data_IF_680467424147
#
_entry.id   IF_680467424147
#
_cell.length_a   1.000
_cell.length_b   1.000
_cell.length_c   1.000
_cell.angle_alpha   90.00
_cell.angle_beta   90.00
_cell.angle_gamma   90.00
#
_symmetry.space_group_name_H-M   'P 1'
#
loop_
_entity.id
_entity.type
_entity.pdbx_description
1 polymer ?
#
# COMPACT_ATOMS: atom_id res chain seq x y z
N UNK A 1 21.18 -29.20 5.58
CA UNK A 1 21.54 -28.85 3.79
C UNK A 1 20.18 -27.91 3.35
N UNK A 2 20.01 -27.37 3.47
CA UNK A 2 18.27 -26.99 3.08
C UNK A 2 18.99 -26.69 1.39
N UNK A 3 17.71 -26.59 0.52
CA UNK A 3 17.83 -26.23 -0.82
C UNK A 3 18.04 -24.66 -1.12
N UNK A 4 19.23 -24.53 -1.42
CA UNK A 4 19.66 -23.15 -1.91
C UNK A 4 18.94 -22.73 -3.00
N UNK A 5 17.81 -22.73 -2.83
CA UNK A 5 16.88 -22.24 -4.57
C UNK A 5 17.55 -21.02 -4.65
N UNK A 6 18.80 -21.06 -5.98
CA UNK A 6 18.37 -20.08 -6.86
C UNK A 6 17.24 -19.17 -6.83
N UNK A 7 17.83 -17.95 -6.74
CA UNK A 7 17.11 -16.85 -6.80
C UNK A 7 16.64 -16.50 -8.69
N UNK A 8 15.43 -16.98 -9.07
CA UNK A 8 14.94 -17.15 -10.56
C UNK A 8 15.49 -16.25 -11.22
N UNK A 9 15.80 -16.59 -12.49
CA UNK A 9 17.06 -16.00 -13.58
C UNK A 9 15.97 -14.38 -13.74
N UNK A 10 16.19 -13.55 -14.03
CA UNK A 10 15.94 -12.31 -14.75
C UNK A 10 15.17 -12.00 -13.66
N UNK A 11 15.16 -11.89 -12.45
CA UNK A 11 14.44 -10.84 -11.40
C UNK A 11 15.61 -9.80 -11.13
N UNK A 12 14.63 -8.75 -10.97
CA UNK A 12 15.72 -7.31 -9.76
C UNK A 12 16.21 -7.80 -8.60
N UNK A 13 17.44 -8.27 -7.98
CA UNK A 13 17.35 -8.28 -6.86
C UNK A 13 18.30 -6.92 -5.80
N UNK A 14 17.72 -7.03 -4.64
CA UNK A 14 17.95 -6.26 -3.59
C UNK A 14 18.75 -7.25 -3.05
N UNK A 15 20.08 -6.28 -2.68
CA UNK A 15 21.03 -7.32 -1.85
C UNK A 15 21.29 -6.21 -0.15
N UNK A 16 20.88 -7.08 0.57
CA UNK A 16 20.73 -6.52 1.89
C UNK A 16 21.91 -7.42 2.77
N UNK A 17 22.88 -6.30 3.52
CA UNK A 17 23.99 -7.15 4.25
C UNK A 17 23.39 -6.56 5.82
N UNK A 18 23.09 -7.71 6.96
CA UNK A 18 22.43 -7.35 7.85
C UNK A 18 24.09 -8.14 9.00
N UNK A 19 24.07 -7.46 10.26
CA UNK A 19 25.10 -7.97 11.00
C UNK A 19 25.00 -9.26 11.65
N UNK A 20 23.14 -9.08 12.40
CA UNK A 20 22.27 -10.20 13.26
C UNK A 20 20.77 -10.35 12.57
N UNK A 21 19.97 -11.28 12.19
CA UNK A 21 18.78 -11.10 12.06
C UNK A 21 17.80 -10.25 12.75
N UNK A 22 18.17 -9.92 13.89
CA UNK A 22 17.51 -9.30 15.00
C UNK A 22 17.72 -7.86 14.47
N UNK A 23 18.18 -7.49 13.88
CA UNK A 23 18.56 -5.84 13.07
C UNK A 23 17.10 -6.12 11.73
N UNK A 24 16.63 -6.92 11.50
CA UNK A 24 15.95 -6.94 10.33
C UNK A 24 14.19 -6.52 11.08
N UNK A 25 14.02 -7.08 12.34
CA UNK A 25 12.71 -6.80 13.22
C UNK A 25 12.95 -5.85 14.13
N UNK A 26 12.29 -5.25 14.53
CA UNK A 26 12.12 -4.59 15.89
C UNK A 26 12.51 -5.33 17.22
N UNK A 27 13.51 -4.81 17.66
CA UNK A 27 14.25 -5.63 18.67
C UNK A 27 13.27 -5.25 19.92
N UNK A 28 13.22 -6.41 20.47
CA UNK A 28 12.01 -7.08 21.58
C UNK A 28 11.03 -6.51 21.39
N UNK A 29 9.99 -7.20 20.81
CA UNK A 29 8.92 -7.52 21.61
C UNK A 29 8.55 -8.95 21.90
N UNK A 30 8.68 -9.07 23.28
CA UNK A 30 8.38 -10.68 24.35
C UNK A 30 6.68 -11.22 24.07
N UNK A 31 6.40 -10.98 22.56
CA UNK A 31 5.04 -11.09 21.95
C UNK A 31 5.42 -12.50 21.35
N UNK A 32 4.39 -13.53 21.54
CA UNK A 32 4.94 -14.84 21.66
C UNK A 32 4.70 -15.13 20.01
N UNK A 33 5.36 -15.22 18.88
CA UNK A 33 5.90 -15.95 17.80
C UNK A 33 4.70 -15.56 17.07
N UNK A 34 3.98 -14.63 16.42
CA UNK A 34 3.52 -14.23 15.67
C UNK A 34 3.40 -12.63 14.85
N UNK A 35 3.82 -11.60 15.29
CA UNK A 35 4.06 -10.50 15.25
C UNK A 35 5.82 -9.81 14.97
N UNK A 36 6.25 -9.78 14.27
CA UNK A 36 7.58 -9.55 14.08
C UNK A 36 7.35 -8.63 12.91
N UNK A 37 6.93 -7.15 13.54
CA UNK A 37 7.10 -6.09 12.51
C UNK A 37 8.58 -5.87 11.82
N UNK A 38 8.57 -5.51 10.32
CA UNK A 38 10.07 -5.35 9.79
C UNK A 38 10.29 -4.09 10.53
N UNK A 39 11.70 -3.54 10.67
CA UNK A 39 12.35 -2.44 11.07
C UNK A 39 12.01 -1.62 9.92
N UNK A 40 11.48 -0.40 10.71
CA UNK A 40 10.67 0.43 10.10
C UNK A 40 12.07 1.40 8.79
N UNK A 41 13.72 1.41 9.04
CA UNK A 41 14.37 1.19 8.30
C UNK A 41 14.62 0.47 7.28
N UNK A 42 14.06 -0.79 7.70
CA UNK A 42 14.60 -1.76 6.46
C UNK A 42 13.14 -1.93 5.85
N UNK A 43 11.81 -1.92 6.11
CA UNK A 43 10.95 -1.17 4.98
C UNK A 43 10.97 -0.21 4.04
N UNK A 44 11.69 0.72 4.69
CA UNK A 44 11.96 2.41 3.70
C UNK A 44 12.88 1.83 2.76
N UNK A 45 13.95 1.30 3.06
CA UNK A 45 14.87 0.56 2.40
C UNK A 45 14.24 -0.34 1.17
N UNK A 46 13.68 -1.03 1.48
CA UNK A 46 12.89 -2.14 0.28
C UNK A 46 12.09 -1.74 -0.34
N UNK A 47 11.53 -0.64 0.07
CA UNK A 47 9.82 -0.08 -0.19
C UNK A 47 10.57 0.99 -1.19
N UNK A 48 11.79 1.77 -1.13
CA UNK A 48 12.43 2.78 -2.03
C UNK A 48 12.95 2.29 -2.85
N UNK A 49 13.42 0.88 -2.96
CA UNK A 49 14.40 0.12 -4.00
C UNK A 49 12.93 -0.22 -5.10
N UNK A 50 12.07 -0.94 -4.73
CA UNK A 50 11.41 -1.42 -5.37
C UNK A 50 10.11 -0.59 -6.34
N UNK A 51 10.14 0.68 -5.59
CA UNK A 51 9.33 2.04 -6.29
C UNK A 51 10.52 2.38 -7.39
N UNK A 52 11.85 2.23 -7.39
CA UNK A 52 12.79 3.16 -8.42
C UNK A 52 12.56 1.34 -9.96
N UNK A 53 11.71 0.73 -9.11
CA UNK A 53 11.91 -0.46 -10.00
C UNK A 53 10.86 -0.43 -11.35
N UNK A 54 10.55 -1.10 -12.39
CA UNK A 54 9.63 -1.25 -13.41
C UNK A 54 8.12 -1.95 -12.45
N UNK A 55 7.13 -1.55 -12.43
CA UNK A 55 6.10 -2.30 -12.51
C UNK A 55 5.61 -3.12 -12.47
N UNK A 56 6.18 -4.01 -13.60
CA UNK A 56 6.32 -4.98 -13.85
C UNK A 56 7.18 -6.29 -13.51
N UNK A 57 8.35 -5.32 -13.06
CA UNK A 57 9.61 -6.23 -13.12
C UNK A 57 9.92 -7.27 -11.54
N UNK A 58 10.01 -8.64 -11.79
CA UNK A 58 10.16 -9.46 -11.02
C UNK A 58 11.13 -9.01 -9.57
N UNK A 59 11.03 -9.30 -8.75
CA UNK A 59 11.47 -8.80 -7.81
C UNK A 59 12.01 -9.84 -7.04
N UNK A 60 13.43 -9.76 -6.45
CA UNK A 60 14.03 -10.55 -5.36
C UNK A 60 14.44 -10.16 -4.40
N UNK A 61 14.83 -10.49 -3.41
CA UNK A 61 15.41 -9.99 -1.80
C UNK A 61 16.45 -11.25 -1.55
N UNK A 62 17.70 -10.64 -1.57
CA UNK A 62 18.96 -11.50 -1.21
C UNK A 62 19.27 -11.00 0.39
N UNK A 63 19.54 -11.71 1.43
CA UNK A 63 19.70 -10.93 2.47
C UNK A 63 20.48 -11.80 3.00
N UNK A 64 22.04 -11.39 3.48
CA UNK A 64 23.52 -12.01 3.68
C UNK A 64 23.49 -11.08 5.33
N UNK A 65 23.72 -12.50 6.15
CA UNK A 65 23.96 -12.31 7.88
C UNK A 65 25.60 -13.01 7.75
N UNK A 66 25.92 -11.49 9.12
CA UNK A 66 27.28 -12.04 9.04
C UNK A 66 27.54 -12.94 10.16
N UNK A 67 26.84 -12.94 11.46
CA UNK A 67 26.63 -13.91 12.71
C UNK A 67 25.63 -14.49 12.48
N UNK A 68 25.92 -15.98 11.53
CA UNK A 68 24.82 -17.44 12.40
C UNK A 68 24.70 -17.40 13.93
N UNK A 69 23.34 -17.42 13.69
CA UNK A 69 22.88 -17.67 15.31
C UNK A 69 22.87 -18.92 15.76
N UNK A 70 23.34 -19.43 17.37
CA UNK A 70 23.67 -20.58 17.41
C UNK A 70 23.20 -21.60 17.17
N UNK A 71 21.72 -20.98 17.41
CA UNK A 71 20.55 -22.14 17.17
C UNK A 71 20.56 -22.08 15.34
N UNK A 72 19.76 -23.46 15.22
CA UNK A 72 19.08 -23.64 14.11
C UNK A 72 18.13 -23.36 13.58
N UNK A 73 17.75 -21.96 13.48
CA UNK A 73 16.62 -20.85 13.56
C UNK A 73 16.18 -21.04 11.91
N UNK A 74 15.41 -21.30 12.28
CA UNK A 74 14.30 -22.09 10.97
C UNK A 74 14.67 -20.73 9.45
N UNK A 75 15.52 -21.12 8.74
CA UNK A 75 15.84 -20.37 7.41
C UNK A 75 14.95 -20.23 6.99
N UNK A 76 13.06 -20.11 6.91
CA UNK A 76 12.16 -20.19 6.55
C UNK A 76 11.17 -19.21 6.93
N UNK A 77 11.47 -18.74 8.47
CA UNK A 77 11.17 -17.81 9.49
C UNK A 77 10.96 -16.22 8.89
N UNK A 78 12.18 -15.51 8.19
CA UNK A 78 12.38 -14.69 7.57
C UNK A 78 11.84 -14.94 6.07
N UNK A 79 11.75 -15.16 5.25
CA UNK A 79 10.87 -14.97 4.25
C UNK A 79 9.49 -15.44 4.49
N UNK A 80 9.22 -16.11 5.08
CA UNK A 80 7.86 -16.09 6.06
C UNK A 80 7.02 -14.66 6.20
N UNK A 81 8.13 -14.02 7.48
CA UNK A 81 7.77 -12.88 8.30
C UNK A 81 7.52 -11.71 7.19
N UNK A 82 8.50 -11.84 6.12
CA UNK A 82 8.75 -10.38 5.35
C UNK A 82 7.59 -10.59 4.40
N UNK A 83 6.88 -11.76 4.02
CA UNK A 83 5.69 -12.17 2.69
C UNK A 83 4.16 -11.71 3.52
N UNK A 84 4.12 -11.95 4.65
CA UNK A 84 2.98 -12.08 5.96
C UNK A 84 2.80 -10.35 6.16
N UNK A 85 4.13 -9.72 6.76
CA UNK A 85 4.22 -8.26 6.79
C UNK A 85 3.80 -7.52 5.39
N UNK A 86 4.40 -7.84 4.00
CA UNK A 86 3.70 -6.91 2.90
C UNK A 86 2.08 -7.47 2.29
N UNK A 87 2.24 -8.40 3.16
CA UNK A 87 0.72 -9.28 2.72
C UNK A 87 -0.39 -8.44 3.26
N UNK A 88 -0.27 -8.65 4.79
CA UNK A 88 -0.95 -7.66 5.96
C UNK A 88 -1.18 -5.87 5.50
N UNK A 89 -0.12 -5.45 4.83
CA UNK A 89 0.00 -3.98 4.62
C UNK A 89 -0.56 -4.17 3.64
N UNK A 90 -0.44 -4.58 2.34
CA UNK A 90 -1.61 -4.59 1.06
C UNK A 90 -3.45 -4.69 1.11
N UNK A 91 -3.16 -5.39 2.22
CA UNK A 91 -4.66 -5.70 2.92
C UNK A 91 -5.23 -4.40 3.08
N UNK A 92 -4.61 -4.12 4.02
CA UNK A 92 -4.65 -2.79 4.74
C UNK A 92 -5.16 -1.58 3.53
N UNK A 93 -4.01 -1.57 2.34
CA UNK A 93 -4.67 -0.68 1.62
C UNK A 93 -5.62 -0.95 0.66
N UNK A 94 -5.92 -2.18 0.97
CA UNK A 94 -7.21 -2.53 0.07
C UNK A 94 -8.43 -2.04 1.11
N UNK A 95 -8.16 -2.03 2.44
CA UNK A 95 -9.36 -1.65 2.87
C UNK A 95 -9.59 -0.10 3.10
N UNK A 96 -8.56 0.64 3.31
CA UNK A 96 -8.64 2.52 2.54
C UNK A 96 -9.53 2.51 1.81
N UNK A 97 -8.50 1.82 0.61
CA UNK A 97 -9.05 1.95 -1.07
C UNK A 97 -10.82 1.72 -0.55
N UNK A 98 -11.31 0.56 -0.13
CA UNK A 98 -13.06 0.36 0.07
C UNK A 98 -13.69 1.39 0.77
N UNK A 99 -13.27 2.28 1.99
CA UNK A 99 -13.13 3.08 2.50
C UNK A 99 -13.29 4.29 1.98
N UNK A 100 -12.14 4.71 1.02
CA UNK A 100 -12.08 5.65 0.05
C UNK A 100 -13.68 6.20 -0.85
N UNK A 101 -13.35 4.69 -1.49
CA UNK A 101 -14.43 4.76 -2.53
C UNK A 101 -15.81 4.51 -2.24
N UNK A 102 -15.91 4.20 -0.69
CA UNK A 102 -17.14 4.11 0.14
C UNK A 102 -17.79 5.58 0.10
N UNK A 103 -16.78 6.38 0.63
CA UNK A 103 -16.81 8.10 0.97
C UNK A 103 -17.02 8.54 -0.61
N UNK A 104 -16.58 8.49 -1.55
CA UNK A 104 -16.74 8.99 -2.81
C UNK A 104 -18.16 8.41 -3.12
N UNK A 105 -18.78 7.43 -3.00
CA UNK A 105 -20.50 7.08 -3.39
C UNK A 105 -21.47 8.24 -2.60
N UNK A 106 -21.06 8.07 -0.96
CA UNK A 106 -22.10 8.52 0.08
C UNK A 106 -21.78 9.92 -0.58
N UNK A 107 -20.49 10.78 -1.10
CA UNK A 107 -20.61 12.01 -1.65
C UNK A 107 -21.11 12.17 -2.77
N UNK A 108 -21.67 11.32 -3.64
CA UNK A 108 -22.14 11.55 -4.59
C UNK A 108 -23.57 11.34 -4.94
N UNK A 109 -24.17 10.52 -4.11
CA UNK A 109 -25.52 10.68 -3.70
C UNK A 109 -25.67 11.92 -3.03
N UNK A 110 -25.19 12.39 -2.03
CA UNK A 110 -25.65 13.32 -1.28
C UNK A 110 -25.42 14.70 -2.56
N UNK A 111 -24.44 14.83 -3.20
CA UNK A 111 -24.37 16.22 -4.05
C UNK A 111 -25.47 15.62 -5.07
N UNK A 112 -25.90 14.66 -5.77
CA UNK A 112 -26.84 14.37 -6.96
C UNK A 112 -28.02 14.74 -6.05
N UNK A 113 -28.63 14.16 -5.07
CA UNK A 113 -30.25 14.62 -4.58
C UNK A 113 -29.61 16.09 -4.41
N UNK A 114 -28.84 16.84 -3.62
CA UNK A 114 -28.07 18.26 -3.62
C UNK A 114 -28.87 18.85 -5.57
N UNK A 115 -28.02 18.77 -5.95
CA UNK A 115 -28.21 19.24 -7.60
C UNK A 115 -29.86 18.91 -8.09
N UNK A 116 -29.98 17.67 -7.80
CA UNK A 116 -31.57 17.16 -8.19
C UNK A 116 -32.43 18.28 -7.66
N UNK A 117 -32.48 18.31 -5.89
CA UNK A 117 -33.22 19.55 -5.41
C UNK A 117 -33.27 21.32 -6.23
N UNK A 118 -31.31 21.13 -6.39
CA UNK A 118 -31.28 22.81 -6.52
C UNK A 118 -31.86 23.25 -8.49
N UNK A 119 -32.08 22.46 -8.72
CA UNK A 119 -32.17 22.41 -10.05
C UNK A 119 -33.92 22.07 -10.19
N UNK A 120 -34.88 21.78 -9.27
CA UNK A 120 -36.31 22.36 -9.26
C UNK A 120 -36.72 23.20 -8.65
N UNK A 121 -35.41 23.75 -7.70
CA UNK A 121 -35.93 24.68 -6.93
C UNK A 121 -35.43 26.61 -7.91
N UNK A 122 -34.50 25.77 -8.98
CA UNK A 122 -34.14 26.64 -9.87
C UNK A 122 -35.47 27.10 -10.93
N UNK A 123 -36.21 26.19 -11.25
CA UNK A 123 -37.32 26.38 -12.47
C UNK A 123 -38.52 26.67 -11.46
N UNK A 124 -38.55 26.44 -10.42
CA UNK A 124 -39.89 27.08 -9.92
C UNK A 124 -39.39 28.63 -9.75
N UNK A 125 -38.10 29.46 -9.68
CA UNK A 125 -38.03 30.66 -9.50
C UNK A 125 -37.44 31.55 -10.74
N UNK A 126 -37.65 30.25 -11.83
CA UNK A 126 -36.92 31.28 -13.20
C UNK A 126 -37.76 32.49 -13.60
N UNK A 127 -38.24 33.22 -12.88
CA UNK A 127 -38.69 34.52 -13.08
C UNK A 127 -37.50 35.29 -13.19
N UNK A 128 -37.53 36.63 -13.72
CA UNK A 128 -36.41 37.47 -14.28
C UNK A 128 -36.07 38.07 -12.62
N UNK A 129 -36.87 38.43 -11.98
CA UNK A 129 -36.29 38.78 -10.66
C UNK A 129 -35.65 37.96 -9.52
N UNK A 130 -35.71 36.31 -9.94
CA UNK A 130 -34.80 35.34 -8.88
C UNK A 130 -33.43 35.04 -9.95
N UNK A 131 -33.19 35.55 -10.76
CA UNK A 131 -31.84 35.47 -11.44
C UNK A 131 -30.33 34.99 -10.68
N UNK A 132 -30.29 35.86 -9.45
CA UNK A 132 -29.14 35.66 -8.83
C UNK A 132 -29.14 34.29 -7.90
N UNK A 133 -30.47 33.69 -7.82
CA UNK A 133 -30.91 32.82 -6.37
C UNK A 133 -30.38 31.34 -8.09
N UNK A 134 -31.05 31.45 -8.94
CA UNK A 134 -31.05 30.42 -9.95
C UNK A 134 -29.16 30.46 -10.18
N UNK A 135 -28.87 31.52 -10.33
CA UNK A 135 -27.23 30.92 -10.64
C UNK A 135 -26.12 30.35 -9.47
N UNK A 136 -26.72 31.07 -8.72
CA UNK A 136 -26.09 30.39 -6.98
C UNK A 136 -26.70 28.76 -6.79
N UNK A 137 -27.54 28.28 -7.42
CA UNK A 137 -28.02 27.02 -7.05
C UNK A 137 -27.34 25.89 -7.95
N UNK A 138 -26.89 26.79 -9.44
CA UNK A 138 -25.99 25.88 -10.41
C UNK A 138 -24.91 25.91 -9.91
N UNK A 139 -24.35 27.02 -8.93
CA UNK A 139 -23.22 27.06 -8.91
C UNK A 139 -22.71 26.42 -7.52
N UNK A 140 -23.49 26.52 -6.68
CA UNK A 140 -23.92 25.32 -5.96
C UNK A 140 -23.85 23.87 -6.30
N UNK A 141 -24.55 23.18 -7.27
CA UNK A 141 -24.73 21.66 -7.36
C UNK A 141 -23.55 21.52 -8.28
N UNK A 142 -22.80 22.58 -8.77
CA UNK A 142 -21.15 21.98 -9.06
C UNK A 142 -20.31 21.82 -8.14
N UNK A 143 -20.21 22.95 -7.23
CA UNK A 143 -19.62 22.74 -6.10
C UNK A 143 -19.87 21.42 -5.08
N UNK A 144 -21.08 21.34 -5.12
CA UNK A 144 -21.56 19.79 -4.18
C UNK A 144 -20.63 18.51 -5.14
N UNK A 145 -20.37 18.61 -6.46
CA UNK A 145 -20.05 17.82 -6.90
C UNK A 145 -18.46 17.29 -7.37
N UNK A 146 -17.82 18.35 -6.66
CA UNK A 146 -16.26 18.53 -6.37
C UNK A 146 -15.89 17.28 -5.85
N UNK A 147 -16.38 16.50 -4.85
CA UNK A 147 -15.63 15.66 -3.74
C UNK A 147 -15.51 14.46 -4.25
N UNK A 148 -16.64 13.90 -4.97
CA UNK A 148 -17.03 13.02 -5.66
C UNK A 148 -16.07 12.42 -6.67
N UNK A 149 -15.69 13.14 -7.49
CA UNK A 149 -15.19 13.65 -8.76
C UNK A 149 -13.98 13.57 -8.67
N UNK A 150 -13.14 13.96 -7.75
CA UNK A 150 -11.91 14.05 -7.16
C UNK A 150 -11.38 12.69 -6.39
N UNK A 151 -12.31 12.14 -5.52
CA UNK A 151 -12.04 10.44 -5.42
C UNK A 151 -12.25 9.61 -6.53
N UNK A 152 -13.02 10.17 -7.31
CA UNK A 152 -12.98 9.21 -8.57
C UNK A 152 -12.33 8.88 -9.50
N UNK A 153 -11.30 11.00 -9.35
CA UNK A 153 -10.22 10.51 -10.86
C UNK A 153 -8.91 10.20 -10.21
N UNK A 154 -8.89 10.56 -8.50
CA UNK A 154 -7.49 11.08 -8.10
C UNK A 154 -7.15 10.15 -7.31
N UNK A 155 -7.85 9.89 -6.33
CA UNK A 155 -7.70 9.68 -4.75
C UNK A 155 -7.49 8.44 -4.96
N UNK A 156 -8.45 7.29 -5.80
CA UNK A 156 -8.04 5.96 -5.38
C UNK A 156 -7.03 5.45 -6.48
N UNK A 157 -6.13 5.37 -6.90
CA UNK A 157 -4.99 5.21 -7.89
C UNK A 157 -3.97 5.21 -7.61
N UNK A 158 -3.35 6.13 -6.25
CA UNK A 158 -2.52 5.78 -5.35
C UNK A 158 -2.24 4.70 -4.35
N UNK A 159 -3.28 4.81 -3.93
CA UNK A 159 -3.92 3.31 -2.62
C UNK A 159 -3.75 2.28 -3.50
N UNK A 160 -4.26 2.66 -4.60
CA UNK A 160 -4.03 0.98 -5.65
C UNK A 160 -2.97 0.81 -5.99
N UNK A 161 -1.95 1.83 -5.98
CA UNK A 161 -0.33 1.80 -6.78
C UNK A 161 0.39 0.66 -5.59
N UNK A 162 0.12 1.60 -4.58
CA UNK A 162 0.35 0.98 -3.05
C UNK A 162 0.02 -0.35 -2.75
N UNK A 163 -1.20 -0.63 -2.57
CA UNK A 163 -1.50 -2.03 -2.37
C UNK A 163 -0.36 -3.49 -3.75
N UNK A 164 -0.96 -2.91 -4.62
CA UNK A 164 -0.06 -3.48 -5.82
C UNK A 164 1.69 -3.70 -5.83
N UNK A 165 2.04 -2.44 -4.85
CA UNK A 165 3.57 -2.84 -4.89
C UNK A 165 3.59 -4.22 -3.72
N UNK A 166 3.23 -3.73 -2.73
CA UNK A 166 2.89 -4.68 -1.06
C UNK A 166 2.75 -6.22 -1.92
N UNK A 167 1.45 -6.21 -2.73
CA UNK A 167 1.55 -7.67 -3.10
C UNK A 167 2.59 -8.16 -3.97
N UNK A 168 3.38 -7.65 -5.13
CA UNK A 168 4.49 -7.92 -5.43
C UNK A 168 5.81 -8.06 -4.48
N UNK A 169 5.70 -7.25 -3.14
CA UNK A 169 6.76 -7.40 -2.26
C UNK A 169 6.60 -8.89 -0.93
N UNK A 170 5.10 -9.10 -1.05
CA UNK A 170 4.54 -10.48 -0.22
C UNK A 170 4.95 -11.39 -1.04
N UNK A 171 4.74 -11.32 -2.68
CA UNK A 171 4.80 -12.60 -3.46
C UNK A 171 6.54 -12.36 -4.15
N UNK A 172 6.98 -11.79 -3.49
CA UNK A 172 8.96 -11.83 -3.76
C UNK A 172 9.51 -13.14 -2.96
N UNK A 173 10.79 -13.60 -4.09
CA UNK A 173 11.43 -14.60 -3.22
C UNK A 173 12.71 -14.22 -2.42
N UNK A 174 12.41 -14.56 -1.37
CA UNK A 174 13.50 -14.33 0.02
C UNK A 174 14.47 -15.20 0.00
N UNK A 175 15.59 -15.14 -0.20
CA UNK A 175 16.66 -16.08 -0.08
C UNK A 175 17.84 -15.40 1.33
N UNK A 176 18.07 -16.11 2.07
CA UNK A 176 18.94 -15.92 3.32
C UNK A 176 20.36 -16.65 3.07
N UNK A 177 21.63 -15.87 2.43
CA UNK A 177 22.73 -16.73 2.56
C UNK A 177 23.82 -15.95 3.90
N UNK A 178 24.23 -16.83 4.65
CA UNK A 178 24.78 -17.13 5.52
C UNK A 178 26.26 -17.30 4.95
N UNK A 179 27.00 -16.41 5.71
CA UNK A 179 28.58 -16.07 5.31
C UNK A 179 29.40 -16.75 6.80
N UNK A 180 30.31 -17.64 5.83
CA UNK A 180 31.29 -18.19 7.32
C UNK A 180 32.45 -17.36 7.34
N UNK A 181 32.11 -17.14 9.02
CA UNK A 181 33.44 -16.23 9.47
C UNK A 181 34.55 -17.30 8.63
N UNK A 182 35.42 -15.83 8.15
CA UNK A 182 37.08 -16.13 8.29
C UNK A 182 38.00 -16.23 9.24
#
# INVERSE_FOLDING_TARGET
MGPNTALPTGCKTLEMRLGERKQLFLALDAAPFRERDLDPRAEEFIVGWAREQRRDAPLALEIHIERPSEAGDDDGIVPHAIAEYFHDRADAERRRLRELLRTGRISLVIGLAFNAVALVLADLFSERRYGIVHDSLVIGGWVAMWRPIEVFLYDWWPIRAEARLNDRLAAMPVRVVERPRS
#
